data_IF_811645957250
#
_entry.id   IF_811645957250
#
_cell.length_a   1.000
_cell.length_b   1.000
_cell.length_c   1.000
_cell.angle_alpha   90.00
_cell.angle_beta   90.00
_cell.angle_gamma   90.00
#
_symmetry.space_group_name_H-M   'P 1'
#
loop_
_entity.id
_entity.type
_entity.pdbx_description
1 polymer ?
#
# COMPACT_ATOMS: atom_id res chain seq x y z
N UNK A 1 63.78 -16.17 46.76
CA UNK A 1 63.41 -16.28 45.11
C UNK A 1 62.75 -17.28 45.02
N UNK A 2 61.97 -16.82 43.84
CA UNK A 2 60.86 -17.46 43.19
C UNK A 2 59.28 -16.85 44.31
N UNK A 3 58.19 -15.56 42.80
CA UNK A 3 56.99 -15.95 42.28
C UNK A 3 56.69 -15.71 41.21
N UNK A 4 55.80 -16.50 40.90
CA UNK A 4 55.70 -16.51 39.06
C UNK A 4 54.52 -15.46 39.21
N UNK A 5 54.30 -14.61 37.85
CA UNK A 5 53.04 -14.29 37.29
C UNK A 5 53.49 -14.15 35.72
N UNK A 6 52.77 -15.31 34.70
CA UNK A 6 52.64 -14.94 33.44
C UNK A 6 51.59 -13.74 33.29
N UNK A 7 51.31 -13.31 31.63
CA UNK A 7 51.01 -12.63 31.08
C UNK A 7 51.02 -12.71 30.15
N UNK A 8 50.26 -13.18 29.19
CA UNK A 8 49.98 -13.40 27.89
C UNK A 8 49.52 -12.10 27.27
N UNK A 9 50.07 -11.58 25.73
CA UNK A 9 49.68 -11.05 24.45
C UNK A 9 48.41 -10.99 24.66
N UNK A 10 47.70 -10.12 24.12
CA UNK A 10 46.28 -10.22 22.84
C UNK A 10 46.37 -9.18 22.26
N UNK A 11 46.62 -9.63 20.61
CA UNK A 11 46.50 -8.72 19.51
C UNK A 11 44.93 -8.30 19.22
N UNK A 12 44.55 -7.06 18.89
CA UNK A 12 43.62 -6.89 18.61
C UNK A 12 42.88 -6.98 17.38
N UNK A 13 42.13 -8.10 16.72
CA UNK A 13 41.51 -8.15 15.86
C UNK A 13 40.05 -7.89 15.69
N UNK A 14 40.18 -6.41 14.98
CA UNK A 14 39.14 -5.74 14.47
C UNK A 14 38.35 -6.23 13.59
N UNK A 15 37.58 -7.08 13.52
CA UNK A 15 37.43 -8.28 12.17
C UNK A 15 35.73 -7.27 11.69
N UNK A 16 36.46 -6.64 10.80
CA UNK A 16 35.21 -5.49 10.25
C UNK A 16 34.50 -6.53 9.20
N UNK A 17 33.57 -7.46 9.86
CA UNK A 17 32.24 -8.22 8.62
C UNK A 17 31.90 -7.06 7.80
N UNK A 18 32.64 -6.83 6.91
CA UNK A 18 31.43 -6.35 5.52
C UNK A 18 30.36 -6.81 5.38
N UNK A 19 28.99 -6.56 5.93
CA UNK A 19 28.01 -7.17 5.61
C UNK A 19 27.65 -7.00 4.44
N UNK A 20 27.58 -7.69 3.55
CA UNK A 20 26.50 -7.04 2.40
C UNK A 20 25.47 -7.35 2.67
N UNK A 21 24.83 -6.31 2.46
CA UNK A 21 23.16 -6.38 2.27
C UNK A 21 22.60 -6.56 1.32
N UNK A 22 22.56 -7.82 1.21
CA UNK A 22 21.81 -7.99 0.05
C UNK A 22 20.88 -7.27 -0.20
N UNK A 23 20.95 -6.61 -1.51
CA UNK A 23 19.84 -5.72 -1.90
C UNK A 23 18.72 -6.29 -2.58
N UNK A 24 17.25 -6.09 -2.00
CA UNK A 24 16.21 -6.70 -2.41
C UNK A 24 15.28 -5.88 -3.22
N UNK A 25 14.56 -5.41 -4.42
CA UNK A 25 13.78 -4.74 -4.78
C UNK A 25 12.28 -5.61 -4.53
N UNK A 26 11.36 -5.02 -4.50
CA UNK A 26 9.67 -5.41 -3.54
C UNK A 26 9.40 -4.82 -5.07
N UNK A 27 8.61 -5.48 -5.80
CA UNK A 27 8.54 -5.67 -7.37
C UNK A 27 6.75 -6.37 -7.57
N UNK A 28 5.87 -5.74 -7.65
CA UNK A 28 3.73 -5.45 -7.56
C UNK A 28 3.54 -5.78 -6.28
N UNK A 29 2.26 -6.20 -5.72
CA UNK A 29 1.47 -6.36 -4.65
C UNK A 29 1.32 -5.20 -4.33
N UNK A 30 1.72 -4.01 -4.77
CA UNK A 30 1.36 -2.58 -4.36
C UNK A 30 -0.27 -2.07 -5.33
N UNK A 31 -0.81 -0.90 -4.82
CA UNK A 31 -1.44 -0.22 -5.62
C UNK A 31 -1.05 1.08 -5.21
N UNK A 32 -1.29 1.45 -5.95
CA UNK A 32 -1.12 3.53 -6.28
C UNK A 32 -2.35 3.63 -5.47
N UNK A 33 -3.15 5.14 -5.28
CA UNK A 33 -1.24 6.26 -5.32
C UNK A 33 -0.79 6.34 -3.97
N UNK A 34 0.09 6.83 -3.80
CA UNK A 34 0.60 7.17 -2.33
C UNK A 34 -0.41 7.50 -1.60
N UNK A 35 -0.30 7.16 -0.38
CA UNK A 35 -1.10 7.48 0.52
C UNK A 35 -1.04 8.92 1.01
N UNK A 36 -1.00 9.92 0.67
CA UNK A 36 -0.86 11.40 1.01
C UNK A 36 -2.08 11.52 -0.25
N UNK A 37 -1.69 11.15 -1.43
CA UNK A 37 -2.66 11.49 -2.31
C UNK A 37 -3.91 10.51 -2.12
N UNK A 38 -4.40 9.87 -1.69
CA UNK A 38 -5.16 8.92 -1.40
C UNK A 38 -5.80 9.53 -0.42
N UNK A 39 -5.09 9.87 0.78
CA UNK A 39 -5.96 10.66 1.62
C UNK A 39 -6.36 12.01 0.99
N UNK A 40 -5.66 12.70 0.43
CA UNK A 40 -6.05 13.99 0.14
C UNK A 40 -7.47 13.99 -0.75
N UNK A 41 -7.73 12.95 -1.76
CA UNK A 41 -8.56 12.50 -2.58
C UNK A 41 -10.00 11.93 -1.88
N UNK A 42 -9.73 11.09 -0.60
CA UNK A 42 -10.54 10.79 -0.06
C UNK A 42 -11.35 12.12 0.79
N UNK A 43 -10.71 12.37 1.20
CA UNK A 43 -10.89 13.67 1.84
C UNK A 43 -11.93 14.98 1.47
N UNK A 44 -11.31 14.88 0.14
CA UNK A 44 -11.82 16.04 -0.83
C UNK A 44 -13.52 15.42 -1.54
N UNK A 45 -13.58 14.24 -1.98
CA UNK A 45 -14.78 13.62 -2.38
C UNK A 45 -15.93 13.26 -1.13
N UNK A 46 -15.44 13.15 -0.05
CA UNK A 46 -16.19 12.86 1.17
C UNK A 46 -16.67 14.96 1.20
N UNK A 47 -16.23 15.75 1.54
CA UNK A 47 -15.90 17.11 1.75
C UNK A 47 -17.70 17.60 0.83
N UNK A 48 -17.82 16.70 0.03
CA UNK A 48 -19.26 17.41 -0.76
C UNK A 48 -20.47 16.86 -1.16
N UNK A 49 -20.28 15.75 0.22
CA UNK A 49 -21.33 14.98 -0.02
C UNK A 49 -22.17 15.14 1.79
N UNK A 50 -23.49 14.62 1.72
CA UNK A 50 -24.46 15.31 2.72
C UNK A 50 -24.33 14.42 3.52
N UNK A 51 -23.54 13.25 2.96
CA UNK A 51 -23.45 12.02 4.02
C UNK A 51 -21.94 11.93 4.56
N UNK A 52 -22.00 12.24 5.97
CA UNK A 52 -20.69 12.63 6.43
C UNK A 52 -20.08 11.35 7.53
N UNK A 53 -19.15 11.26 6.36
CA UNK A 53 -18.03 10.11 6.84
C UNK A 53 -16.90 11.07 7.17
N UNK A 54 -16.25 10.28 8.34
CA UNK A 54 -14.91 11.01 8.87
C UNK A 54 -14.02 11.06 7.98
N UNK A 55 -13.56 12.21 8.62
CA UNK A 55 -12.16 12.55 7.33
C UNK A 55 -11.11 11.72 8.10
N UNK A 56 -10.27 11.35 6.74
CA UNK A 56 -9.03 9.83 7.45
C UNK A 56 -8.04 10.78 7.35
N UNK A 57 -6.67 10.13 8.04
CA UNK A 57 -5.52 10.63 8.05
C UNK A 57 -4.39 9.24 8.10
N UNK A 58 -3.55 9.09 6.89
CA UNK A 58 -2.97 7.67 6.88
C UNK A 58 -1.45 9.05 7.08
N UNK A 59 -0.84 7.89 7.79
CA UNK A 59 0.17 8.23 8.57
C UNK A 59 1.70 7.65 7.41
N UNK A 60 2.66 8.50 7.34
CA UNK A 60 3.84 7.69 6.95
C UNK A 60 4.37 6.16 7.86
N UNK A 61 4.26 6.64 8.77
CA UNK A 61 4.95 5.72 9.63
C UNK A 61 4.33 4.18 10.64
N UNK A 62 3.39 4.58 10.09
CA UNK A 62 2.38 3.18 10.29
C UNK A 62 1.85 2.34 8.96
N UNK A 63 2.84 0.69 9.93
CA UNK A 63 2.08 -0.25 8.31
C UNK A 63 0.99 -0.42 8.24
N UNK A 64 0.22 -0.33 9.62
CA UNK A 64 -1.38 -0.89 9.39
C UNK A 64 -2.02 0.19 10.22
N UNK A 65 -3.32 0.55 9.60
CA UNK A 65 -4.01 1.72 10.01
C UNK A 65 -5.41 1.64 9.82
N UNK A 66 -6.18 1.86 11.18
CA UNK A 66 -7.71 1.06 11.44
C UNK A 66 -8.27 2.33 11.84
N UNK A 67 -9.52 2.99 11.22
CA UNK A 67 -10.00 4.46 11.58
C UNK A 67 -11.85 4.17 10.88
N UNK A 68 -12.44 4.65 12.10
CA UNK A 68 -14.07 4.31 12.22
C UNK A 68 -14.57 5.84 11.62
N UNK A 69 -15.13 5.65 10.56
CA UNK A 69 -15.23 6.58 9.67
C UNK A 69 -17.11 7.31 9.87
N UNK A 70 -17.55 6.64 11.14
CA UNK A 70 -18.91 6.75 11.70
C UNK A 70 -20.05 5.83 10.79
N UNK A 71 -21.21 5.81 11.18
CA UNK A 71 -22.15 5.33 10.62
C UNK A 71 -22.20 3.34 10.34
N UNK A 72 -21.41 3.18 11.13
CA UNK A 72 -20.90 1.78 10.84
C UNK A 72 -20.03 1.44 9.66
N UNK A 73 -19.21 2.13 9.06
CA UNK A 73 -18.14 1.97 8.47
C UNK A 73 -16.90 2.21 9.19
N UNK A 74 -15.42 1.54 8.42
CA UNK A 74 -14.59 1.35 9.08
C UNK A 74 -13.05 1.24 7.96
N UNK A 75 -12.33 2.04 7.76
CA UNK A 75 -11.26 1.74 7.02
C UNK A 75 -10.14 0.99 7.48
N UNK A 76 -9.31 0.50 7.23
CA UNK A 76 -8.30 -0.48 7.24
C UNK A 76 -7.74 0.05 6.27
N UNK A 77 -6.06 0.71 5.81
CA UNK A 77 -5.21 0.92 5.57
C UNK A 77 -3.60 -0.40 5.43
N UNK A 78 -3.53 -0.90 4.93
CA UNK A 78 -2.27 -1.89 4.80
C UNK A 78 -0.88 -1.22 3.78
N UNK A 79 0.63 -0.63 4.65
CA UNK A 79 0.85 0.01 4.13
C UNK A 79 2.00 -0.95 3.66
N UNK A 80 3.06 -0.78 2.86
CA UNK A 80 4.39 -1.79 2.57
C UNK A 80 5.51 -1.19 3.42
N UNK A 81 6.02 -2.11 4.13
CA UNK A 81 7.11 -2.18 5.01
C UNK A 81 8.16 -1.08 4.89
N UNK A 82 8.61 -1.27 3.38
CA UNK A 82 9.86 -0.75 2.64
C UNK A 82 9.38 0.54 2.18
N UNK A 83 8.31 0.56 1.74
CA UNK A 83 8.14 2.19 0.68
C UNK A 83 6.56 2.50 0.85
N UNK A 84 6.85 3.96 0.42
CA UNK A 84 4.92 4.58 0.41
C UNK A 84 3.98 4.32 -0.49
N UNK A 85 3.41 3.46 -0.35
CA UNK A 85 2.48 2.42 -0.92
C UNK A 85 1.94 1.84 -0.66
N UNK A 86 0.47 1.58 -0.75
CA UNK A 86 -0.14 0.61 0.25
C UNK A 86 0.05 -0.99 -0.92
N UNK A 87 -0.16 -1.62 0.34
CA UNK A 87 -0.28 -3.05 0.36
C UNK A 87 -1.72 -3.30 0.21
N UNK A 88 -2.73 -3.31 0.67
CA UNK A 88 -4.02 -3.36 0.35
C UNK A 88 -4.97 -1.99 1.41
N UNK A 89 -6.18 -1.42 0.57
CA UNK A 89 -7.14 -0.97 1.49
C UNK A 89 -8.14 -1.66 1.77
N UNK A 90 -9.06 -1.71 2.45
CA UNK A 90 -9.74 -2.69 3.32
C UNK A 90 -11.23 -1.45 3.67
N UNK A 91 -12.25 -1.73 3.30
CA UNK A 91 -13.38 -0.66 3.74
C UNK A 91 -14.11 -1.61 4.11
N UNK A 92 -15.05 -2.14 5.55
CA UNK A 92 -15.72 -2.71 6.17
C UNK A 92 -17.57 -2.06 6.80
N UNK A 93 -18.57 -2.85 6.16
CA UNK A 93 -19.48 -1.84 7.15
C UNK A 93 -20.33 -2.38 7.48
N UNK A 94 -20.94 -2.59 8.71
CA UNK A 94 -21.65 -3.50 9.43
C UNK A 94 -23.26 -2.86 9.83
N UNK A 95 -24.21 -3.35 10.04
CA UNK A 95 -25.68 -2.98 10.67
C UNK A 95 -26.20 -2.44 9.29
N UNK A 96 -26.37 -2.84 8.09
CA UNK A 96 -26.94 -2.54 6.96
C UNK A 96 -28.13 -2.49 7.08
N UNK A 97 -28.99 -2.77 8.06
CA UNK A 97 -30.60 -3.05 8.35
C UNK A 97 -30.74 -1.18 8.26
N UNK A 98 -30.04 -0.35 8.73
CA UNK A 98 -30.28 1.34 8.70
C UNK A 98 -29.76 1.91 7.83
N UNK A 99 -31.02 2.38 6.77
CA UNK A 99 -30.89 3.05 5.53
C UNK A 99 -29.80 3.74 5.34
N UNK A 100 -29.43 4.95 6.23
CA UNK A 100 -28.25 5.48 6.23
C UNK A 100 -27.18 5.03 6.73
N UNK A 101 -27.08 3.90 7.26
CA UNK A 101 -25.22 3.26 7.51
C UNK A 101 -25.58 2.58 5.55
N UNK A 102 -26.73 2.20 5.31
CA UNK A 102 -26.39 1.42 3.86
C UNK A 102 -25.93 2.78 3.12
N UNK A 103 -26.45 3.97 2.46
CA UNK A 103 -26.11 4.51 2.30
C UNK A 103 -24.39 5.20 2.55
N UNK A 104 -23.78 5.00 3.76
CA UNK A 104 -22.50 5.66 4.21
C UNK A 104 -21.40 4.35 3.62
N UNK A 105 -21.73 3.28 3.08
CA UNK A 105 -21.64 2.34 3.14
C UNK A 105 -20.87 2.34 1.80
N UNK A 106 -22.41 2.32 0.98
CA UNK A 106 -21.87 2.50 -0.69
C UNK A 106 -21.28 3.70 -0.68
N UNK A 107 -21.49 4.92 -0.36
CA UNK A 107 -20.62 6.26 -0.54
C UNK A 107 -19.42 5.72 -0.19
N UNK A 108 -19.03 5.24 0.83
CA UNK A 108 -18.14 4.51 1.29
C UNK A 108 -16.88 3.89 0.52
N UNK A 109 -17.64 3.05 -0.25
CA UNK A 109 -16.93 1.94 -0.74
C UNK A 109 -16.60 3.19 -2.25
N UNK A 110 -17.38 3.58 -3.00
CA UNK A 110 -16.78 4.31 -3.98
C UNK A 110 -16.68 5.45 -4.06
N UNK A 111 -15.88 6.31 -3.04
CA UNK A 111 -15.16 7.20 -2.46
C UNK A 111 -13.74 6.27 -2.47
N UNK A 112 -13.39 5.08 -1.84
CA UNK A 112 -12.49 4.36 -1.60
C UNK A 112 -12.10 4.58 -2.80
N UNK A 113 -12.64 3.38 -3.96
CA UNK A 113 -12.03 2.98 -5.08
C UNK A 113 -12.13 4.40 -5.83
N UNK A 114 -12.63 5.55 -6.11
CA UNK A 114 -12.05 6.91 -6.50
C UNK A 114 -11.21 7.36 -6.33
N UNK A 115 -10.43 7.27 -4.89
CA UNK A 115 -9.49 7.80 -4.36
C UNK A 115 -8.27 6.92 -4.43
N UNK A 116 -8.05 5.67 -5.03
CA UNK A 116 -7.35 4.60 -5.64
C UNK A 116 -7.50 4.97 -7.18
N UNK A 117 -8.25 4.61 -7.78
CA UNK A 117 -8.31 5.02 -9.41
C UNK A 117 -9.61 6.20 -9.81
N UNK A 118 -9.06 7.25 -10.55
CA UNK A 118 -9.61 8.31 -10.77
C UNK A 118 -10.45 8.09 -11.98
N UNK A 119 -9.89 6.98 -12.53
CA UNK A 119 -10.54 6.74 -13.94
C UNK A 119 -12.09 5.82 -14.05
N UNK A 120 -11.91 5.10 -12.44
CA UNK A 120 -13.47 4.64 -12.17
C UNK A 120 -14.58 5.23 -12.79
N UNK A 121 -15.73 4.50 -13.96
CA UNK A 121 -16.46 4.75 -14.15
C UNK A 121 -17.70 4.47 -13.01
N UNK A 122 -18.35 5.33 -12.29
CA UNK A 122 -19.11 5.33 -10.90
C UNK A 122 -20.00 4.23 -11.67
N UNK A 123 -20.43 4.59 -12.66
CA UNK A 123 -21.83 4.00 -12.77
C UNK A 123 -21.56 2.44 -12.88
N UNK A 124 -20.25 1.84 -13.53
CA UNK A 124 -19.68 0.79 -13.44
C UNK A 124 -19.57 0.12 -12.61
N UNK A 125 -18.84 0.72 -11.10
CA UNK A 125 -18.73 0.30 -10.17
C UNK A 125 -19.65 -0.03 -9.32
N UNK A 126 -20.98 0.98 -9.13
CA UNK A 126 -22.06 0.63 -8.65
C UNK A 126 -22.59 -0.61 -9.24
N UNK A 127 -22.60 -0.94 -10.32
CA UNK A 127 -23.10 -2.49 -10.77
C UNK A 127 -22.76 -3.48 -10.38
N UNK A 128 -21.16 -3.66 -10.02
CA UNK A 128 -20.10 -4.41 -9.65
C UNK A 128 -20.79 -4.59 -7.63
N UNK A 129 -21.25 -3.46 -6.91
CA UNK A 129 -21.64 -3.23 -5.67
C UNK A 129 -22.67 -3.93 -5.49
N UNK A 130 -23.89 -3.57 -6.78
CA UNK A 130 -25.08 -4.65 -6.90
C UNK A 130 -25.33 -6.22 -6.87
N UNK A 131 -24.29 -6.63 -7.48
CA UNK A 131 -23.93 -7.79 -8.17
C UNK A 131 -22.98 -8.57 -6.35
N UNK A 132 -22.18 -8.14 -5.70
CA UNK A 132 -21.64 -8.54 -4.74
C UNK A 132 -22.75 -8.92 -3.77
N UNK A 133 -24.18 -7.87 -3.84
CA UNK A 133 -25.12 -7.78 -2.93
C UNK A 133 -26.48 -9.17 -3.52
N UNK A 134 -25.85 -9.29 -4.44
CA UNK A 134 -26.78 -10.53 -4.92
C UNK A 134 -26.50 -11.80 -5.14
N UNK A 135 -25.13 -12.07 -5.54
CA UNK A 135 -24.05 -13.26 -5.15
C UNK A 135 -23.58 -13.48 -4.36
N UNK A 136 -23.38 -12.39 -3.05
CA UNK A 136 -22.36 -12.69 -1.84
C UNK A 136 -21.22 -12.01 -2.45
N UNK A 137 -20.77 -12.40 -3.42
CA UNK A 137 -19.35 -11.13 -3.73
C UNK A 137 -19.52 -11.25 -5.23
N UNK A 138 -18.07 -10.15 -5.65
CA UNK A 138 -18.07 -9.56 -7.09
C UNK A 138 -16.32 -8.97 -6.95
N UNK A 139 -15.81 -9.06 -8.14
CA UNK A 139 -14.76 -8.88 -8.47
C UNK A 139 -14.65 -8.15 -9.76
N UNK A 140 -14.08 -6.85 -8.94
CA UNK A 140 -13.92 -6.07 -10.80
C UNK A 140 -12.02 -5.88 -10.71
N UNK A 141 -11.65 -5.65 -11.44
CA UNK A 141 -10.11 -5.62 -12.06
C UNK A 141 -10.24 -4.90 -13.01
N UNK A 142 -9.22 -3.40 -12.39
CA UNK A 142 -9.27 -2.44 -13.37
C UNK A 142 -7.87 -1.68 -12.99
N UNK A 143 -7.05 -1.68 -14.28
CA UNK A 143 -5.28 -1.25 -14.50
C UNK A 143 -4.26 -1.76 -13.06
N UNK A 144 -4.24 -3.12 -13.47
CA UNK A 144 -3.66 -3.87 -12.20
C UNK A 144 -4.32 -4.15 -10.72
N UNK A 145 -5.73 -3.44 -10.42
CA UNK A 145 -6.06 -3.51 -8.97
C UNK A 145 -7.26 -3.94 -9.18
N UNK A 146 -6.87 -4.92 -8.32
CA UNK A 146 -8.25 -5.69 -8.32
C UNK A 146 -9.20 -5.54 -6.70
N UNK A 147 -10.95 -5.12 -7.15
CA UNK A 147 -11.49 -4.33 -6.04
C UNK A 147 -12.65 -6.05 -6.09
N UNK A 148 -11.83 -6.42 -4.65
CA UNK A 148 -13.35 -7.40 -4.27
C UNK A 148 -14.03 -7.08 -3.23
N UNK A 149 -15.71 -7.04 -3.32
CA UNK A 149 -16.65 -6.89 -3.21
C UNK A 149 -17.34 -7.95 -2.36
N UNK A 150 -17.50 -8.24 -0.57
CA UNK A 150 -18.28 -9.37 0.33
C UNK A 150 -19.29 -8.57 0.92
N UNK A 151 -20.68 -9.39 0.12
CA UNK A 151 -21.82 -9.14 0.95
C UNK A 151 -22.48 -10.25 1.77
N UNK A 152 -22.53 -9.85 2.87
CA UNK A 152 -23.19 -10.96 3.87
C UNK A 152 -24.79 -10.79 4.35
N UNK A 153 -25.63 -10.82 3.13
CA UNK A 153 -27.31 -10.37 3.86
C UNK A 153 -27.48 -10.63 5.03
N UNK A 154 -27.60 -12.14 5.40
CA UNK A 154 -27.73 -12.36 6.52
C UNK A 154 -27.29 -11.87 7.66
N UNK A 155 -25.87 -11.88 7.84
CA UNK A 155 -25.10 -10.49 8.60
C UNK A 155 -25.41 -9.20 8.65
N UNK A 156 -26.03 -8.64 7.75
CA UNK A 156 -26.33 -7.16 7.28
C UNK A 156 -24.91 -6.40 7.30
N UNK A 157 -23.67 -7.27 6.38
CA UNK A 157 -22.34 -6.84 6.51
C UNK A 157 -22.06 -6.13 5.38
N UNK A 158 -20.87 -5.80 4.49
CA UNK A 158 -20.27 -5.42 3.61
C UNK A 158 -19.08 -5.43 3.56
N UNK A 159 -18.19 -5.58 2.70
CA UNK A 159 -16.57 -4.66 2.67
C UNK A 159 -16.18 -4.96 1.35
N UNK A 160 -15.07 -4.41 0.82
CA UNK A 160 -14.56 -4.19 -0.25
C UNK A 160 -12.87 -4.28 0.37
N UNK A 161 -12.45 -4.60 -0.63
CA UNK A 161 -11.14 -4.98 0.27
C UNK A 161 -10.05 -4.42 -1.88
N UNK A 162 -9.62 -3.68 -1.74
CA UNK A 162 -8.57 -3.49 -2.87
C UNK A 162 -7.24 -3.79 -2.83
N UNK A 163 -7.03 -4.51 -4.15
CA UNK A 163 -5.32 -4.73 -3.76
C UNK A 163 -4.64 -4.53 -5.29
N UNK A 164 -3.36 -5.02 -5.42
CA UNK A 164 -2.84 -5.40 -6.63
C UNK A 164 -3.60 -6.75 -6.87
N UNK A 165 -3.56 -7.00 -8.21
CA UNK A 165 -3.75 -8.33 -8.86
C UNK A 165 -2.38 -9.03 -9.05
N UNK A 166 -1.48 -8.62 -9.17
CA UNK A 166 -0.04 -9.35 -9.25
C UNK A 166 0.20 -9.44 -7.61
N UNK A 167 1.05 -10.42 -7.18
CA UNK A 167 1.73 -10.82 -5.64
C UNK A 167 2.88 -10.09 -6.36
N UNK A 168 3.35 -9.73 -4.26
CA UNK A 168 4.64 -9.31 -3.70
C UNK A 168 5.44 -10.11 -4.65
N UNK A 169 6.64 -9.52 -4.77
CA UNK A 169 7.84 -10.65 -4.91
C UNK A 169 8.96 -9.77 -4.94
N UNK A 170 10.06 -10.25 -4.31
CA UNK A 170 11.76 -9.53 -3.86
C UNK A 170 12.27 -10.75 -5.16
N UNK A 171 12.78 -9.49 -5.97
CA UNK A 171 13.95 -9.74 -6.92
C UNK A 171 15.40 -8.79 -6.09
N UNK A 172 16.61 -10.13 -5.92
CA UNK A 172 17.74 -9.24 -5.91
C UNK A 172 18.33 -8.28 -6.99
N UNK A 173 18.39 -7.14 -6.46
CA UNK A 173 19.29 -6.39 -7.10
C UNK A 173 20.78 -7.24 -7.40
N UNK A 174 21.09 -7.96 -8.71
CA UNK A 174 22.28 -8.16 -9.11
C UNK A 174 22.97 -7.17 -8.84
N UNK A 175 24.51 -7.08 -8.40
CA UNK A 175 24.93 -5.86 -7.64
C UNK A 175 25.85 -5.35 -9.25
N UNK A 176 25.02 -4.18 -9.56
CA UNK A 176 25.63 -3.42 -11.14
C UNK A 176 26.96 -3.10 -10.80
N UNK A 177 27.47 -4.45 -11.60
CA UNK A 177 29.89 -4.52 -11.19
C UNK A 177 29.73 -3.03 -11.01
N UNK A 178 30.29 -2.23 -10.31
CA UNK A 178 31.11 -1.08 -9.92
C UNK A 178 31.63 -0.62 -11.02
N UNK A 179 32.25 -1.70 -11.69
CA UNK A 179 33.05 -1.77 -12.75
C UNK A 179 32.53 -0.86 -13.90
N UNK A 180 31.49 -0.79 -14.31
CA UNK A 180 30.40 0.38 -15.05
C UNK A 180 30.11 0.99 -14.99
N UNK A 181 30.35 1.62 -13.99
CA UNK A 181 30.18 3.05 -13.04
C UNK A 181 31.49 3.36 -13.40
N UNK A 182 32.84 3.00 -13.19
CA UNK A 182 33.92 3.62 -13.03
C UNK A 182 34.67 3.61 -14.57
N UNK A 183 33.45 2.93 -15.79
CA UNK A 183 34.41 2.71 -17.10
C UNK A 183 33.93 4.29 -17.81
N UNK A 184 34.49 5.38 -17.73
CA UNK A 184 34.94 6.82 -18.26
C UNK A 184 34.33 6.44 -20.34
N UNK A 185 33.98 5.39 -19.92
CA UNK A 185 33.35 6.08 -21.70
C UNK A 185 31.85 5.39 -21.69
N UNK A 186 31.47 7.29 -22.13
CA UNK A 186 30.13 7.97 -22.55
C UNK A 186 29.55 6.42 -23.20
N UNK A 187 28.25 6.32 -23.03
CA UNK A 187 27.47 5.25 -23.98
C UNK A 187 26.70 6.35 -24.67
N UNK A 188 26.79 6.37 -26.09
CA UNK A 188 26.19 7.46 -27.43
C UNK A 188 24.80 7.15 -26.87
N UNK A 189 24.18 5.99 -26.51
CA UNK A 189 22.87 6.19 -26.61
C UNK A 189 22.02 6.43 -26.16
N UNK A 190 22.49 7.41 -24.50
CA UNK A 190 21.75 8.15 -23.51
C UNK A 190 22.70 9.48 -23.54
N UNK A 191 22.07 10.40 -24.40
CA UNK A 191 22.01 11.59 -24.25
C UNK A 191 21.87 12.43 -22.36
N UNK A 192 22.41 12.10 -21.99
CA UNK A 192 22.62 13.03 -20.47
C UNK A 192 24.24 12.97 -19.65
N UNK A 193 24.91 13.19 -20.50
CA UNK A 193 26.55 14.01 -19.80
C UNK A 193 26.34 14.91 -18.66
N UNK A 194 26.40 15.00 -17.55
CA UNK A 194 26.11 16.31 -16.89
C UNK A 194 27.44 16.26 -16.92
N UNK A 195 27.65 17.90 -17.79
CA UNK A 195 29.25 18.28 -17.73
C UNK A 195 29.40 18.70 -15.76
N UNK A 196 30.22 18.30 -15.51
CA UNK A 196 30.71 19.31 -14.16
C UNK A 196 31.87 20.07 -14.56
N UNK A 197 31.44 21.43 -14.09
CA UNK A 197 32.56 22.87 -14.61
C UNK A 197 33.43 22.57 -13.23
#
# INVERSE_FOLDING_TARGET
MIKRLLFISSLLAVASSNVYAESYVIIGGMIGPHPKDFTERFNAIKGDSPITLRRIHITAQKGTQVQSLGNGVTLKAHKVTAGDAFKSIKISCSGLQHEKKMYACLFGMVTVALSVDTSLHNRDFTNIIQQAVNTGKAIHNQSGVDYIITADTNKKTMSMLVKADTPERREKMDDIDEEYMKSNKCNPSIELCIKSK
#
